data_IF_409554591881
#
_entry.id   IF_409554591881
#
_cell.length_a   1.000
_cell.length_b   1.000
_cell.length_c   1.000
_cell.angle_alpha   90.00
_cell.angle_beta   90.00
_cell.angle_gamma   90.00
#
_symmetry.space_group_name_H-M   'P 1'
#
loop_
_entity.id
_entity.type
_entity.pdbx_description
1 polymer ?
#
# COMPACT_ATOMS: atom_id res chain seq x y z
N UNK A 1 -2.12 13.62 -32.08
CA UNK A 1 -1.43 12.78 -30.96
C UNK A 1 -0.13 12.49 -30.82
N UNK A 2 0.19 13.58 -30.23
CA UNK A 2 1.83 13.53 -29.66
C UNK A 2 2.32 12.07 -29.84
N UNK A 3 3.37 12.26 -29.88
CA UNK A 3 4.82 10.65 -30.00
C UNK A 3 4.45 10.89 -28.81
N UNK A 4 3.51 9.74 -28.18
CA UNK A 4 3.98 9.17 -26.54
C UNK A 4 5.53 8.39 -26.67
N UNK A 5 6.53 8.96 -26.28
CA UNK A 5 7.82 8.07 -25.74
C UNK A 5 7.41 7.04 -25.16
N UNK A 6 8.30 5.60 -25.27
CA UNK A 6 8.00 4.37 -24.64
C UNK A 6 8.63 4.70 -23.02
N UNK A 7 7.34 4.41 -21.74
CA UNK A 7 7.97 4.61 -20.93
C UNK A 7 9.01 3.63 -20.81
N UNK A 8 10.04 3.41 -20.09
CA UNK A 8 11.25 2.44 -19.47
C UNK A 8 10.46 2.03 -17.89
N UNK A 9 10.72 1.22 -18.45
CA UNK A 9 10.53 0.12 -16.98
C UNK A 9 11.20 -0.93 -16.31
N UNK A 10 12.15 -0.41 -15.66
CA UNK A 10 13.26 -1.41 -15.02
C UNK A 10 12.73 -2.71 -14.44
N UNK A 11 13.23 -3.69 -14.75
CA UNK A 11 12.69 -5.21 -14.29
C UNK A 11 12.94 -4.85 -12.56
N UNK A 12 12.53 -6.00 -11.96
CA UNK A 12 12.63 -6.20 -10.20
C UNK A 12 14.09 -6.61 -10.38
N UNK A 13 14.73 -6.20 -9.02
CA UNK A 13 16.29 -6.92 -8.97
C UNK A 13 16.26 -8.66 -8.90
N UNK A 14 17.07 -9.20 -9.24
CA UNK A 14 17.26 -10.58 -9.07
C UNK A 14 18.08 -10.91 -7.83
N UNK A 15 17.70 -11.94 -7.27
CA UNK A 15 18.88 -12.31 -6.27
C UNK A 15 19.99 -12.83 -7.20
N UNK A 16 21.22 -12.81 -6.98
CA UNK A 16 22.59 -13.22 -7.20
C UNK A 16 22.36 -14.17 -7.49
N UNK A 17 23.21 -14.97 -8.98
CA UNK A 17 23.11 -15.60 -9.19
C UNK A 17 21.99 -16.06 -10.08
N UNK A 18 21.40 -15.99 -10.52
CA UNK A 18 19.45 -16.01 -10.74
C UNK A 18 19.40 -15.32 -11.96
N UNK A 19 18.95 -15.90 -13.13
CA UNK A 19 18.92 -15.15 -14.62
C UNK A 19 19.35 -15.18 -15.51
N UNK A 20 20.91 -16.22 -15.28
CA UNK A 20 21.93 -16.60 -16.27
C UNK A 20 22.22 -17.73 -16.03
N UNK A 21 22.97 -18.29 -16.91
CA UNK A 21 23.44 -19.57 -17.13
C UNK A 21 22.13 -20.92 -17.14
N UNK A 22 21.31 -20.37 -17.59
CA UNK A 22 20.10 -21.69 -17.66
C UNK A 22 19.44 -21.52 -16.17
N UNK A 23 19.72 -20.99 -15.02
CA UNK A 23 19.13 -20.61 -13.81
C UNK A 23 17.85 -19.68 -14.18
N UNK A 24 16.43 -19.95 -13.71
CA UNK A 24 15.72 -18.99 -13.83
C UNK A 24 15.51 -17.84 -12.60
N UNK A 25 15.21 -16.55 -13.53
CA UNK A 25 15.80 -15.35 -12.66
C UNK A 25 14.27 -15.52 -11.77
N UNK A 26 14.74 -15.43 -10.46
CA UNK A 26 13.94 -14.91 -9.31
C UNK A 26 14.03 -13.22 -8.81
N UNK A 27 13.30 -13.01 -8.35
CA UNK A 27 12.95 -11.30 -7.55
C UNK A 27 13.62 -11.60 -5.83
N UNK A 28 14.40 -10.50 -6.30
CA UNK A 28 14.78 -9.99 -4.99
C UNK A 28 13.26 -9.91 -4.39
N UNK A 29 12.68 -10.71 -2.84
CA UNK A 29 11.94 -9.94 -1.79
C UNK A 29 12.92 -9.36 -0.64
N UNK A 30 12.58 -7.62 -0.32
CA UNK A 30 12.65 -6.98 0.78
C UNK A 30 12.37 -6.66 1.51
N UNK A 31 10.97 -7.42 1.92
CA UNK A 31 9.61 -7.42 2.22
C UNK A 31 9.64 -8.50 3.49
N UNK A 32 9.19 -8.38 4.98
CA UNK A 32 8.69 -9.57 5.65
C UNK A 32 7.41 -10.19 4.97
N UNK A 33 7.20 -11.23 5.37
CA UNK A 33 6.49 -12.02 5.07
C UNK A 33 4.98 -11.29 5.99
N UNK A 34 5.19 -11.36 7.04
CA UNK A 34 3.83 -10.92 8.32
C UNK A 34 3.91 -9.56 8.53
N UNK A 35 2.38 -9.26 9.18
CA UNK A 35 2.16 -7.80 9.52
C UNK A 35 2.66 -7.60 11.25
N UNK A 36 4.23 -7.19 10.65
CA UNK A 36 5.05 -6.75 11.85
C UNK A 36 5.43 -5.22 12.25
N UNK A 37 4.81 -4.35 11.99
CA UNK A 37 4.95 -2.77 11.19
C UNK A 37 5.96 -2.83 10.87
N UNK A 38 6.84 -3.35 10.09
CA UNK A 38 8.33 -3.03 9.26
C UNK A 38 8.22 -1.87 8.27
N UNK A 39 7.14 -1.43 7.94
CA UNK A 39 7.00 0.10 7.56
C UNK A 39 7.74 1.00 8.78
N UNK A 40 7.45 1.01 9.72
CA UNK A 40 7.78 2.11 10.79
C UNK A 40 9.14 1.75 11.55
N UNK A 41 9.33 0.16 11.68
CA UNK A 41 10.87 -0.53 12.27
C UNK A 41 12.03 -0.67 11.29
N UNK A 42 11.66 -1.09 9.67
CA UNK A 42 12.04 -1.77 8.94
C UNK A 42 12.34 -2.97 9.09
N UNK A 43 13.47 -3.95 7.76
CA UNK A 43 13.58 -5.37 7.65
C UNK A 43 14.76 -5.59 8.41
N UNK A 44 15.79 -4.65 9.10
CA UNK A 44 17.28 -5.00 9.39
C UNK A 44 17.34 -4.58 11.05
N UNK A 45 18.11 -5.02 11.37
CA UNK A 45 18.35 -5.00 12.68
C UNK A 45 19.24 -3.14 12.37
N UNK A 46 19.96 -2.77 11.65
CA UNK A 46 19.97 -1.93 10.74
C UNK A 46 19.18 -0.72 11.12
N UNK A 47 17.91 -1.05 10.41
CA UNK A 47 16.97 -0.17 10.52
C UNK A 47 16.66 -0.01 11.21
N UNK A 48 16.13 -0.78 12.52
CA UNK A 48 16.13 -0.88 13.93
C UNK A 48 16.50 0.31 14.40
N UNK A 49 17.67 -0.04 14.76
CA UNK A 49 18.86 1.16 15.26
C UNK A 49 18.91 2.58 14.67
N UNK A 50 18.22 2.79 13.58
CA UNK A 50 18.71 4.32 12.89
C UNK A 50 17.36 4.91 13.25
N UNK A 51 15.81 4.01 13.28
CA UNK A 51 14.64 4.71 13.58
C UNK A 51 14.75 4.59 15.11
N UNK A 52 14.99 3.62 16.21
CA UNK A 52 15.30 3.78 17.34
C UNK A 52 15.49 4.86 18.13
N UNK A 53 15.39 5.92 18.97
CA UNK A 53 16.00 6.67 19.85
C UNK A 53 17.25 6.48 21.27
N UNK A 54 18.57 5.89 20.29
CA UNK A 54 19.53 5.14 21.23
C UNK A 54 18.80 3.91 21.57
N UNK A 55 19.13 3.43 22.98
CA UNK A 55 18.62 2.38 23.62
C UNK A 55 17.39 2.31 24.50
N UNK A 56 16.65 3.35 23.91
CA UNK A 56 15.44 3.70 24.81
C UNK A 56 14.39 3.26 23.96
N UNK A 57 12.98 3.01 24.99
CA UNK A 57 11.99 2.62 24.47
C UNK A 57 11.62 2.98 23.47
N UNK A 58 11.54 4.25 22.84
CA UNK A 58 11.31 5.11 21.59
C UNK A 58 11.81 5.13 20.47
N UNK A 59 11.04 5.43 19.43
CA UNK A 59 11.00 5.57 18.19
C UNK A 59 11.64 7.38 18.02
N UNK A 60 12.97 7.25 17.49
CA UNK A 60 13.17 8.91 17.10
C UNK A 60 11.80 9.77 15.96
N UNK A 61 11.71 10.80 16.84
CA UNK A 61 10.80 12.07 16.16
C UNK A 61 11.32 13.42 16.44
N UNK A 62 11.10 14.32 15.35
CA UNK A 62 11.13 15.90 14.77
C UNK A 62 10.38 16.52 15.27
N UNK A 63 10.63 17.25 16.46
CA UNK A 63 9.50 18.13 17.04
C UNK A 63 9.56 19.63 15.57
N UNK A 64 8.38 19.88 14.99
CA UNK A 64 8.33 20.79 13.59
C UNK A 64 7.01 21.86 14.09
N UNK A 65 7.09 22.78 13.81
CA UNK A 65 5.54 23.71 14.67
C UNK A 65 4.70 23.18 15.25
N UNK A 66 5.39 22.88 16.85
CA UNK A 66 4.61 22.18 17.77
C UNK A 66 3.91 20.68 17.32
N UNK A 67 3.90 19.84 16.49
CA UNK A 67 4.04 18.77 16.00
C UNK A 67 5.03 17.79 15.88
N UNK A 68 5.03 17.05 16.77
CA UNK A 68 5.92 15.34 16.30
C UNK A 68 5.93 14.62 14.93
N UNK A 69 6.55 14.98 14.29
CA UNK A 69 6.93 14.41 12.61
C UNK A 69 8.25 13.06 12.75
N UNK A 70 8.24 12.66 11.74
CA UNK A 70 9.42 11.51 11.57
C UNK A 70 11.00 12.20 11.53
N UNK A 71 11.70 12.14 11.37
CA UNK A 71 13.52 12.28 11.45
C UNK A 71 13.12 12.41 10.12
N UNK A 72 14.23 13.54 9.24
CA UNK A 72 14.31 14.11 8.12
C UNK A 72 15.56 13.20 7.66
N UNK A 73 15.24 13.43 6.57
CA UNK A 73 16.88 12.77 5.38
C UNK A 73 17.64 13.42 5.60
N UNK A 74 18.97 13.77 6.27
CA UNK A 74 19.55 14.99 6.29
C UNK A 74 20.68 14.75 5.24
N UNK A 75 20.91 13.47 4.30
CA UNK A 75 21.73 13.18 3.21
C UNK A 75 21.10 13.99 1.83
N UNK A 76 19.63 14.50 1.88
CA UNK A 76 19.04 15.73 1.09
C UNK A 76 18.79 16.54 1.48
N UNK A 77 19.41 17.56 2.26
CA UNK A 77 19.68 18.67 3.07
C UNK A 77 21.08 19.44 2.37
N UNK A 78 21.22 19.68 1.08
CA UNK A 78 22.31 20.62 0.69
C UNK A 78 22.42 22.08 1.81
N UNK A 79 21.22 22.45 2.05
CA UNK A 79 21.33 23.39 2.81
C UNK A 79 20.04 23.31 3.65
N UNK A 80 19.79 24.57 4.87
CA UNK A 80 18.34 24.79 5.75
C UNK A 80 17.77 25.07 4.53
N UNK A 81 17.73 25.78 4.03
CA UNK A 81 16.69 26.84 3.17
C UNK A 81 16.43 25.33 1.61
N UNK A 82 17.15 24.49 1.44
CA UNK A 82 16.77 24.06 0.28
C UNK A 82 17.33 22.29 0.79
N UNK A 83 16.99 22.06 2.33
CA UNK A 83 16.15 20.68 2.67
C UNK A 83 14.67 20.73 2.25
N UNK A 84 14.89 19.25 1.14
CA UNK A 84 13.74 19.19 1.05
C UNK A 84 12.97 18.70 2.43
N UNK A 85 11.43 18.82 2.56
CA UNK A 85 11.02 17.70 4.17
C UNK A 85 10.94 16.28 3.79
N UNK A 86 11.91 15.64 3.85
CA UNK A 86 11.80 14.06 3.59
C UNK A 86 12.06 13.81 4.45
N UNK A 87 10.65 12.85 4.85
CA UNK A 87 11.17 11.54 6.08
C UNK A 87 11.70 10.57 5.87
N UNK A 88 12.08 9.91 6.89
CA UNK A 88 12.75 8.87 7.10
C UNK A 88 11.78 7.80 7.90
N UNK A 89 11.54 6.80 7.03
CA UNK A 89 10.83 5.36 8.10
C UNK A 89 11.50 3.77 7.89
N UNK A 90 10.93 3.01 8.49
CA UNK A 90 11.55 1.82 7.96
C UNK A 90 11.10 1.42 6.62
N UNK A 91 10.23 2.05 6.25
CA UNK A 91 9.96 1.96 4.00
C UNK A 91 9.89 2.99 3.72
N UNK A 92 10.95 2.98 2.93
CA UNK A 92 11.28 4.13 2.01
C UNK A 92 10.58 5.04 1.06
N UNK A 93 9.26 4.09 0.38
CA UNK A 93 8.23 4.80 0.22
C UNK A 93 7.32 5.65 1.21
N UNK A 94 7.86 6.27 2.09
CA UNK A 94 7.09 7.24 3.13
C UNK A 94 6.48 8.48 2.76
N UNK A 95 7.47 8.82 1.90
CA UNK A 95 7.36 10.15 0.88
C UNK A 95 6.50 10.12 -0.01
N UNK A 96 6.18 8.68 -0.44
CA UNK A 96 5.01 8.68 -2.00
C UNK A 96 4.40 9.51 -1.91
N UNK A 97 3.63 9.66 -0.85
CA UNK A 97 1.86 10.32 -0.97
C UNK A 97 2.22 10.86 0.69
N UNK A 98 1.51 11.94 0.62
CA UNK A 98 1.48 12.73 1.97
C UNK A 98 0.01 11.85 3.42
N UNK A 99 -0.67 11.00 2.54
CA UNK A 99 -1.34 9.98 3.07
C UNK A 99 -0.49 9.10 4.05
N UNK A 100 -0.05 8.50 3.08
CA UNK A 100 0.89 7.30 3.44
C UNK A 100 2.87 7.95 4.42
N UNK A 101 2.66 9.06 4.03
CA UNK A 101 3.45 9.86 5.25
C UNK A 101 2.89 10.14 7.15
N UNK A 102 1.48 10.37 6.31
CA UNK A 102 0.23 10.49 7.59
C UNK A 102 0.16 9.70 8.82
N UNK A 103 -0.11 8.35 8.14
CA UNK A 103 -0.21 7.30 8.93
C UNK A 103 1.29 6.62 9.32
N UNK A 104 2.41 6.91 8.60
CA UNK A 104 3.54 6.46 9.53
C UNK A 104 3.64 7.35 10.74
N UNK A 105 3.63 8.99 10.75
CA UNK A 105 3.41 9.46 11.54
C UNK A 105 2.41 9.34 12.79
N UNK A 106 1.52 8.72 12.44
CA UNK A 106 0.46 8.11 13.26
C UNK A 106 0.69 7.18 13.99
N UNK A 107 1.20 6.09 13.51
CA UNK A 107 1.60 5.07 14.07
C UNK A 107 3.03 4.93 15.06
N UNK A 108 3.83 5.92 14.40
CA UNK A 108 5.20 6.18 15.29
C UNK A 108 4.56 6.87 16.47
N UNK A 109 4.01 8.13 16.23
CA UNK A 109 3.46 8.46 18.02
C UNK A 109 2.67 7.55 18.45
N UNK A 110 1.87 6.32 18.15
CA UNK A 110 1.06 6.01 18.87
C UNK A 110 2.17 4.65 19.42
N UNK A 111 3.23 4.06 18.75
CA UNK A 111 4.43 3.61 19.79
C UNK A 111 4.84 4.18 21.03
N UNK A 112 5.38 5.66 20.43
CA UNK A 112 5.96 6.59 21.55
C UNK A 112 4.82 6.69 22.60
N UNK A 113 3.36 7.07 22.55
CA UNK A 113 2.39 6.92 23.89
C UNK A 113 1.98 5.16 24.58
N UNK A 114 2.70 4.57 23.46
CA UNK A 114 2.29 2.91 24.48
C UNK A 114 3.79 3.13 24.86
N UNK A 115 5.03 2.97 24.58
CA UNK A 115 5.85 2.94 25.28
C UNK A 115 5.67 3.77 26.24
N UNK A 116 5.75 5.15 26.93
CA UNK A 116 4.99 5.91 27.90
C UNK A 116 4.38 5.27 29.02
N UNK A 117 3.26 5.07 28.33
CA UNK A 117 2.81 3.83 29.50
C UNK A 117 3.32 3.16 29.82
N UNK A 118 3.87 1.87 29.23
CA UNK A 118 4.67 0.91 29.70
C UNK A 118 5.56 1.43 30.44
N UNK A 119 5.99 2.01 29.90
CA UNK A 119 7.59 2.86 31.01
C UNK A 119 7.07 3.17 32.34
N UNK A 120 6.08 3.93 32.59
CA UNK A 120 5.55 3.96 34.25
C UNK A 120 4.87 3.08 34.81
N UNK A 121 4.20 2.22 34.29
CA UNK A 121 3.76 0.54 34.92
C UNK A 121 4.99 -0.24 35.19
N UNK A 122 5.74 -0.41 34.11
CA UNK A 122 7.24 -0.98 34.36
C UNK A 122 8.42 -0.29 34.30
N UNK A 123 8.62 0.39 35.70
CA UNK A 123 10.16 1.18 35.91
C UNK A 123 11.44 0.73 35.62
N UNK A 124 11.34 -0.74 35.89
CA UNK A 124 12.53 -1.20 35.93
C UNK A 124 12.55 -1.78 34.79
N UNK A 125 12.09 -2.07 33.41
CA UNK A 125 12.32 -2.30 32.16
C UNK A 125 13.44 -1.30 31.52
N UNK A 126 14.38 -2.05 31.24
CA UNK A 126 15.51 -1.90 30.33
C UNK A 126 14.88 -1.33 28.93
N UNK A 127 15.35 -0.32 28.36
CA UNK A 127 14.84 0.44 26.91
C UNK A 127 14.64 -0.67 26.09
N UNK A 128 15.29 -1.91 25.88
CA UNK A 128 15.42 -2.73 24.95
C UNK A 128 13.99 -3.38 25.24
N UNK A 129 13.61 -3.54 26.36
CA UNK A 129 12.55 -4.42 26.66
C UNK A 129 11.47 -3.77 26.41
N UNK A 130 11.41 -2.42 26.92
CA UNK A 130 10.40 -1.87 26.34
C UNK A 130 10.10 -1.84 25.58
N UNK A 131 11.05 -1.09 24.28
CA UNK A 131 11.29 -1.17 22.66
C UNK A 131 10.60 -2.50 22.21
N UNK A 132 10.49 -3.36 22.58
CA UNK A 132 10.28 -4.49 21.81
C UNK A 132 8.51 -5.13 22.12
N UNK A 133 8.65 -4.77 23.86
CA UNK A 133 7.26 -4.75 24.35
C UNK A 133 6.45 -3.83 23.88
N UNK A 134 6.57 -2.69 23.21
CA UNK A 134 5.75 -1.74 22.56
C UNK A 134 5.48 -2.24 21.14
N UNK A 135 6.86 -2.14 20.41
CA UNK A 135 6.25 -3.22 18.96
C UNK A 135 5.49 -3.93 18.87
N UNK A 136 5.41 -5.28 19.83
CA UNK A 136 4.75 -6.30 19.83
C UNK A 136 3.48 -5.95 19.90
N UNK A 137 3.02 -5.01 20.48
CA UNK A 137 1.73 -4.34 20.85
C UNK A 137 1.53 -3.31 19.51
N UNK A 138 1.72 -3.07 18.59
CA UNK A 138 1.56 -1.87 17.53
C UNK A 138 1.35 -3.04 16.49
N UNK A 139 2.32 -4.09 16.39
CA UNK A 139 2.37 -5.09 15.50
C UNK A 139 0.96 -5.59 15.73
N UNK A 140 0.40 -5.98 16.35
CA UNK A 140 -0.86 -7.01 17.10
C UNK A 140 -1.78 -5.71 16.97
N UNK A 141 -1.94 -4.49 16.87
CA UNK A 141 -2.62 -3.46 16.96
C UNK A 141 -3.10 -3.51 15.57
N UNK A 142 -2.38 -3.30 14.31
CA UNK A 142 -1.65 -3.29 12.68
C UNK A 142 -2.56 -4.85 12.57
N UNK A 143 -2.51 -5.75 13.40
CA UNK A 143 -2.88 -7.19 12.67
C UNK A 143 -4.23 -6.89 13.16
N UNK A 144 -4.97 -6.46 14.61
CA UNK A 144 -6.54 -6.49 14.52
C UNK A 144 -7.33 -5.45 13.36
N UNK A 145 -6.49 -4.33 13.08
CA UNK A 145 -7.28 -3.73 12.30
C UNK A 145 -7.72 -4.31 10.67
N UNK A 146 -6.46 -5.02 10.86
CA UNK A 146 -6.52 -5.71 9.02
C UNK A 146 -7.05 -6.99 9.57
N UNK A 147 -7.13 -7.96 10.38
CA UNK A 147 -8.03 -8.90 10.20
C UNK A 147 -9.36 -8.80 10.21
N UNK A 148 -9.77 -7.62 11.12
CA UNK A 148 -10.88 -7.23 12.08
C UNK A 148 -11.84 -6.46 11.18
N UNK A 149 -11.11 -5.31 10.36
CA UNK A 149 -11.91 -4.04 10.02
C UNK A 149 -11.68 -3.68 8.49
N UNK A 150 -10.22 -4.35 8.13
CA UNK A 150 -10.07 -4.10 6.65
C UNK A 150 -10.44 -4.91 5.83
N UNK A 151 -10.28 -6.17 5.92
CA UNK A 151 -10.52 -7.58 5.25
C UNK A 151 -11.82 -7.91 5.21
N UNK A 152 -12.42 -8.02 6.45
CA UNK A 152 -13.92 -7.78 6.02
C UNK A 152 -14.53 -7.05 5.04
N UNK A 153 -14.23 -5.69 5.07
CA UNK A 153 -14.91 -4.76 3.81
C UNK A 153 -14.18 -4.90 2.48
N UNK A 154 -13.33 -5.40 2.25
CA UNK A 154 -12.51 -5.65 0.98
C UNK A 154 -13.23 -7.15 0.67
N UNK A 155 -13.05 -8.25 1.21
CA UNK A 155 -13.94 -9.98 0.96
C UNK A 155 -14.97 -9.97 1.20
N UNK A 156 -15.89 -9.09 2.04
CA UNK A 156 -17.04 -9.05 2.11
C UNK A 156 -17.74 -10.33 3.29
N UNK A 157 -18.40 -11.35 2.69
CA UNK A 157 -19.11 -12.41 3.72
C UNK A 157 -17.81 -13.65 3.58
N UNK A 158 -17.01 -13.97 2.02
CA UNK A 158 -16.64 -14.97 1.86
C UNK A 158 -14.79 -14.91 2.20
N UNK A 159 -14.77 -15.05 3.74
CA UNK A 159 -13.57 -14.94 4.19
C UNK A 159 -12.34 -16.31 3.57
N UNK A 160 -12.59 -16.81 3.12
CA UNK A 160 -11.46 -18.02 2.99
C UNK A 160 -11.24 -17.94 1.25
N UNK A 161 -9.73 -17.75 1.34
CA UNK A 161 -8.70 -17.60 -0.01
C UNK A 161 -8.03 -16.56 -0.66
N UNK A 162 -6.98 -16.22 -0.85
CA UNK A 162 -5.63 -16.31 -1.48
C UNK A 162 -5.49 -14.73 -1.97
N UNK A 163 -4.19 -14.41 -2.49
CA UNK A 163 -3.48 -12.80 -2.91
C UNK A 163 -3.86 -12.12 -3.75
N UNK A 164 -4.03 -10.58 -3.62
CA UNK A 164 -3.11 -9.83 -4.54
C UNK A 164 -3.62 -8.14 -4.04
N UNK A 165 -2.80 -7.44 -4.24
CA UNK A 165 -2.81 -6.29 -2.92
C UNK A 165 -2.80 -4.87 -4.34
N UNK A 166 -2.69 -4.87 -5.69
CA UNK A 166 -2.63 -3.85 -6.49
C UNK A 166 -3.54 -3.14 -6.73
N UNK A 167 -5.05 -4.18 -6.48
CA UNK A 167 -6.18 -3.36 -6.73
C UNK A 167 -7.21 -2.11 -6.10
N UNK A 168 -5.67 -2.03 -5.04
CA UNK A 168 -6.14 -0.66 -4.27
C UNK A 168 -5.37 0.78 -5.23
N UNK A 169 -5.21 0.25 -6.27
CA UNK A 169 -4.40 1.83 -7.15
C UNK A 169 -5.76 1.95 -7.56
N UNK A 170 -6.59 1.32 -7.80
CA UNK A 170 -8.21 1.47 -8.38
C UNK A 170 -8.95 2.70 -7.61
N UNK A 171 -8.55 2.30 -5.73
CA UNK A 171 -9.22 2.65 -5.20
C UNK A 171 -8.84 4.58 -4.67
N UNK A 172 -7.70 4.88 -5.33
CA UNK A 172 -7.10 6.14 -5.11
C UNK A 172 -7.74 7.25 -5.74
N UNK A 173 -8.07 8.48 -4.61
CA UNK A 173 -8.88 9.32 -5.13
C UNK A 173 -8.56 9.98 -5.82
N UNK A 174 -9.08 11.04 -7.02
CA UNK A 174 -8.64 12.22 -7.37
C UNK A 174 -8.16 13.44 -6.76
N UNK A 175 -8.91 13.58 -5.42
CA UNK A 175 -9.30 14.95 -4.60
C UNK A 175 -9.25 14.11 -3.24
N UNK A 176 -8.51 14.51 -2.43
CA UNK A 176 -8.52 14.70 -1.11
C UNK A 176 -8.94 15.72 -0.11
N UNK A 177 -9.91 15.19 0.85
CA UNK A 177 -10.18 16.46 1.76
C UNK A 177 -9.30 16.95 3.03
N UNK A 178 -8.84 18.21 3.25
CA UNK A 178 -8.64 18.08 4.62
C UNK A 178 -9.34 18.55 5.53
N UNK A 179 -9.95 18.30 6.57
CA UNK A 179 -11.14 18.70 7.87
C UNK A 179 -10.65 18.85 9.02
N UNK A 180 -11.02 19.71 9.39
CA UNK A 180 -11.02 20.14 10.83
C UNK A 180 -12.02 19.74 11.72
N UNK A 181 -11.70 19.98 12.93
CA UNK A 181 -12.58 18.88 14.31
C UNK A 181 -13.75 18.95 13.93
N UNK A 182 -14.51 20.28 13.42
CA UNK A 182 -15.77 19.95 12.90
C UNK A 182 -16.70 19.12 11.75
N UNK A 183 -15.28 18.87 10.77
CA UNK A 183 -15.74 18.43 9.27
C UNK A 183 -15.80 19.33 8.31
N UNK A 184 -15.22 20.69 8.80
CA UNK A 184 -15.53 21.54 7.64
C UNK A 184 -13.97 21.78 7.17
N UNK A 185 -14.19 22.08 5.98
CA UNK A 185 -12.33 22.50 5.32
C UNK A 185 -11.83 23.09 5.62
N UNK A 186 -10.44 23.00 6.37
CA UNK A 186 -9.35 23.74 6.68
C UNK A 186 -9.14 24.96 5.55
N UNK A 187 -8.45 26.01 5.72
CA UNK A 187 -8.22 27.20 4.89
C UNK A 187 -7.38 27.13 3.80
N UNK A 188 -6.52 25.78 4.34
CA UNK A 188 -5.59 25.44 2.65
C UNK A 188 -6.34 24.36 2.15
N UNK A 189 -7.30 23.73 1.84
CA UNK A 189 -8.52 23.89 1.26
C UNK A 189 -8.05 21.86 1.59
N UNK A 190 -8.58 21.23 0.34
CA UNK A 190 -8.19 19.56 0.13
C UNK A 190 -7.12 19.77 -1.27
N UNK A 191 -6.88 18.64 -1.70
CA UNK A 191 -5.77 18.79 -2.59
C UNK A 191 -5.75 16.97 -3.51
N UNK A 192 -5.62 17.80 -4.52
CA UNK A 192 -5.29 16.49 -5.82
C UNK A 192 -4.59 15.60 -5.53
N UNK A 193 -4.55 14.23 -5.89
CA UNK A 193 -3.34 13.66 -5.35
C UNK A 193 -2.40 13.85 -5.54
N UNK A 194 -2.17 14.30 -7.61
CA UNK A 194 -0.54 14.36 -7.87
C UNK A 194 -0.20 15.50 -6.77
N UNK A 195 -0.77 16.18 -6.27
CA UNK A 195 -0.55 17.14 -5.53
C UNK A 195 0.02 16.73 -3.85
N UNK A 196 -0.36 15.56 -3.67
CA UNK A 196 -0.01 15.32 -2.91
C UNK A 196 1.09 13.78 -2.66
N UNK A 197 1.81 13.89 -3.97
CA UNK A 197 3.08 12.73 -4.67
C UNK A 197 3.99 13.91 -4.23
N UNK A 198 5.06 13.26 -2.79
CA UNK A 198 6.56 13.55 -2.91
C UNK A 198 6.47 15.04 -2.48
N UNK A 199 4.73 15.52 -1.65
CA UNK A 199 5.28 16.44 -1.06
C UNK A 199 4.94 16.95 0.56
N UNK A 200 5.55 15.97 1.01
CA UNK A 200 5.82 16.11 2.60
C UNK A 200 5.70 17.57 3.18
N UNK A 201 5.82 18.49 2.34
CA UNK A 201 6.78 19.57 3.25
C UNK A 201 4.85 20.57 3.63
N UNK A 202 3.87 19.69 2.41
CA UNK A 202 2.23 20.02 3.48
C UNK A 202 1.63 19.63 4.39
N UNK A 203 2.15 18.32 4.73
CA UNK A 203 2.58 18.28 6.49
C UNK A 203 2.78 19.11 7.53
N UNK A 204 4.31 19.76 7.30
CA UNK A 204 4.75 20.48 7.65
C UNK A 204 4.10 21.73 7.80
N UNK A 205 3.76 22.52 6.78
CA UNK A 205 3.39 24.02 6.68
C UNK A 205 1.95 23.95 6.63
N UNK A 206 0.77 23.21 6.23
CA UNK A 206 -0.51 23.31 6.39
C UNK A 206 -1.12 22.05 6.97
N UNK A 207 -1.19 22.32 8.26
CA UNK A 207 -1.86 21.92 9.32
C UNK A 207 -1.79 20.08 9.60
N UNK A 208 -0.80 20.23 9.27
CA UNK A 208 -0.10 18.71 10.06
C UNK A 208 -0.88 17.58 9.47
N UNK A 209 -0.65 16.58 10.09
CA UNK A 209 -1.53 14.80 9.78
C UNK A 209 -3.30 15.14 10.02
N UNK A 210 -3.89 15.33 10.70
CA UNK A 210 -4.98 15.22 11.52
C UNK A 210 -6.01 16.06 10.56
N UNK A 211 -5.91 16.83 9.58
CA UNK A 211 -6.80 17.12 8.77
C UNK A 211 -7.35 16.16 7.42
N UNK A 212 -5.80 15.36 6.89
CA UNK A 212 -5.60 14.77 5.67
C UNK A 212 -6.30 13.37 6.96
N UNK A 213 -5.76 12.80 7.80
CA UNK A 213 -6.66 11.54 8.30
C UNK A 213 -7.93 11.81 8.91
N UNK A 214 -8.64 13.36 9.12
CA UNK A 214 -9.90 13.27 8.92
C UNK A 214 -10.72 13.24 7.81
N UNK A 215 -9.73 13.90 7.02
CA UNK A 215 -10.64 13.64 5.54
C UNK A 215 -10.38 12.30 4.95
N UNK A 216 -9.83 11.23 5.14
CA UNK A 216 -9.83 10.17 4.82
C UNK A 216 -11.31 9.07 5.87
N UNK A 217 -11.22 9.55 6.88
CA UNK A 217 -12.38 9.04 7.75
C UNK A 217 -13.86 9.60 7.31
N UNK A 218 -13.79 10.33 6.37
CA UNK A 218 -14.98 10.98 6.27
C UNK A 218 -15.17 11.01 4.46
N UNK A 219 -14.14 10.66 4.09
CA UNK A 219 -14.50 10.33 2.22
C UNK A 219 -14.52 9.08 2.38
N UNK A 220 -16.04 8.75 1.74
CA UNK A 220 -16.55 7.18 1.32
C UNK A 220 -15.54 6.47 0.39
N UNK A 221 -14.78 4.67 0.45
CA UNK A 221 -14.12 4.79 -0.10
C UNK A 221 -14.65 4.65 -1.68
N UNK A 222 -13.31 4.67 -2.31
CA UNK A 222 -13.59 4.36 -3.74
C UNK A 222 -13.72 2.43 -4.02
N UNK A 223 -14.70 2.27 -5.02
CA UNK A 223 -14.52 1.24 -5.52
C UNK A 223 -13.29 0.78 -6.48
N UNK A 224 -12.68 -0.39 -6.61
CA UNK A 224 -11.30 -0.10 -6.93
C UNK A 224 -11.85 -0.33 -8.82
N UNK A 225 -12.72 -0.58 -9.39
CA UNK A 225 -13.03 -0.73 -10.86
C UNK A 225 -12.99 0.17 -11.95
N UNK A 226 -12.59 1.53 -11.61
CA UNK A 226 -11.96 2.17 -12.44
C UNK A 226 -11.00 3.44 -11.70
N UNK A 227 -9.73 3.24 -12.67
CA UNK A 227 -8.32 4.25 -11.92
C UNK A 227 -8.74 5.13 -12.66
N UNK A 228 -8.77 6.12 -11.60
CA UNK A 228 -8.75 7.83 -12.10
C UNK A 228 -7.77 7.96 -13.00
N UNK A 229 -7.70 9.37 -13.40
CA UNK A 229 -7.00 9.96 -14.74
C UNK A 229 -5.36 10.58 -13.63
N UNK A 230 -5.86 10.62 -12.42
CA UNK A 230 -4.42 11.12 -11.71
C UNK A 230 -3.42 9.98 -11.40
N UNK A 231 -3.96 8.77 -11.59
CA UNK A 231 -3.22 7.33 -11.49
C UNK A 231 -2.42 7.26 -13.02
N UNK A 232 -3.20 6.81 -14.11
CA UNK A 232 -3.48 6.36 -15.58
C UNK A 232 -2.47 7.62 -16.16
N UNK A 233 -2.76 8.60 -15.89
CA UNK A 233 -2.00 10.04 -16.43
C UNK A 233 -0.87 10.69 -16.20
N UNK A 234 -1.17 11.10 -15.08
CA UNK A 234 -0.24 11.71 -14.32
C UNK A 234 0.57 11.63 -13.02
N UNK A 235 0.87 9.99 -12.71
CA UNK A 235 1.34 9.65 -11.75
C UNK A 235 2.73 9.75 -11.85
N UNK A 236 3.57 10.51 -11.11
CA UNK A 236 4.84 10.64 -11.10
C UNK A 236 5.44 11.75 -12.55
N UNK A 237 4.31 12.60 -12.32
CA UNK A 237 4.46 13.47 -14.03
C UNK A 237 3.67 13.14 -15.26
N UNK A 238 4.12 11.96 -15.56
CA UNK A 238 3.22 11.62 -16.75
C UNK A 238 3.29 10.12 -17.22
N UNK A 239 3.45 9.26 -15.92
CA UNK A 239 3.72 7.71 -16.00
C UNK A 239 1.76 7.38 -15.57
N UNK A 240 1.61 6.09 -16.56
CA UNK A 240 0.66 5.43 -16.27
C UNK A 240 1.10 3.92 -15.33
N UNK A 241 0.23 4.35 -14.03
CA UNK A 241 0.94 3.12 -13.04
C UNK A 241 -0.13 1.86 -13.64
N UNK A 242 -1.15 1.86 -14.11
CA UNK A 242 -2.13 0.94 -15.00
C UNK A 242 -1.20 0.02 -15.98
N UNK A 243 -0.57 0.73 -16.68
CA UNK A 243 0.37 0.10 -17.55
C UNK A 243 1.95 -0.80 -16.93
N UNK A 244 2.47 0.33 -15.81
CA UNK A 244 3.55 -0.40 -14.73
C UNK A 244 3.16 -1.66 -14.30
N UNK A 245 1.46 -1.77 -13.51
CA UNK A 245 0.90 -2.86 -12.97
C UNK A 245 0.87 -3.98 -13.61
N UNK A 246 0.75 -3.95 -14.99
CA UNK A 246 0.84 -5.24 -16.15
C UNK A 246 2.36 -5.44 -16.32
N UNK A 247 2.67 -4.65 -16.49
CA UNK A 247 4.04 -5.01 -17.06
C UNK A 247 5.24 -5.42 -15.91
N UNK A 248 4.70 -5.10 -15.00
CA UNK A 248 5.17 -5.55 -13.32
C UNK A 248 4.81 -7.29 -13.20
N UNK A 249 3.50 -7.59 -13.05
CA UNK A 249 2.97 -8.64 -13.28
C UNK A 249 3.72 -9.66 -14.25
N UNK A 250 3.83 -9.10 -15.43
CA UNK A 250 4.68 -9.87 -16.64
C UNK A 250 5.98 -10.24 -16.25
N UNK A 251 6.59 -9.52 -15.94
CA UNK A 251 8.19 -9.10 -15.21
C UNK A 251 8.31 -10.49 -13.73
N UNK A 252 7.59 -10.28 -12.86
CA UNK A 252 7.28 -11.59 -12.07
C UNK A 252 6.67 -13.01 -12.57
N UNK A 253 6.12 -13.28 -14.10
CA UNK A 253 6.08 -14.34 -14.53
C UNK A 253 4.60 -14.86 -14.19
N UNK A 254 3.92 -13.66 -13.69
CA UNK A 254 2.17 -13.85 -12.80
C UNK A 254 1.82 -15.46 -13.77
N UNK A 255 0.98 -16.31 -13.51
CA UNK A 255 0.03 -16.85 -14.61
C UNK A 255 -0.75 -16.25 -15.49
N UNK A 256 -2.15 -16.02 -16.11
CA UNK A 256 -2.86 -15.46 -16.28
C UNK A 256 -4.23 -15.06 -15.78
N UNK A 257 -5.36 -14.48 -16.00
CA UNK A 257 -6.40 -14.55 -14.67
C UNK A 257 -7.40 -15.47 -14.94
N UNK A 258 -7.48 -16.35 -16.29
CA UNK A 258 -8.02 -17.59 -16.55
C UNK A 258 -7.40 -18.86 -15.31
N UNK A 259 -6.26 -19.08 -15.68
CA UNK A 259 -5.22 -19.81 -14.71
C UNK A 259 -5.75 -19.47 -13.45
N UNK A 260 -5.28 -18.54 -12.50
CA UNK A 260 -5.97 -17.80 -11.33
C UNK A 260 -7.51 -18.38 -10.88
N UNK A 261 -8.69 -17.74 -11.88
CA UNK A 261 -9.93 -18.42 -11.55
C UNK A 261 -9.45 -19.87 -11.30
N UNK A 262 -9.31 -20.73 -12.13
CA UNK A 262 -9.08 -22.18 -12.27
C UNK A 262 -8.38 -22.82 -10.29
N UNK A 263 -7.15 -22.25 -10.39
CA UNK A 263 -7.05 -22.25 -9.20
C UNK A 263 -7.53 -21.76 -7.91
N UNK A 264 -8.69 -20.73 -7.83
CA UNK A 264 -9.63 -20.77 -6.99
C UNK A 264 -10.97 -21.47 -7.03
N UNK A 265 -10.95 -22.58 -8.08
CA UNK A 265 -11.83 -23.45 -8.18
C UNK A 265 -12.95 -22.93 -8.66
N UNK A 266 -12.94 -21.91 -9.86
CA UNK A 266 -13.66 -21.56 -10.82
C UNK A 266 -13.39 -22.51 -12.28
N UNK A 267 -14.48 -22.48 -13.12
CA UNK A 267 -14.18 -23.29 -14.47
C UNK A 267 -13.62 -22.57 -15.15
N UNK A 268 -12.48 -22.86 -16.33
CA UNK A 268 -11.67 -22.75 -16.99
C UNK A 268 -12.81 -22.14 -18.05
N UNK A 269 -12.54 -20.38 -18.34
CA UNK A 269 -13.22 -19.85 -19.48
C UNK A 269 -12.01 -20.12 -20.77
N UNK A 270 -13.24 -20.91 -21.81
CA UNK A 270 -12.57 -21.22 -23.11
C UNK A 270 -12.59 -19.58 -24.21
N UNK A 271 -13.59 -18.89 -23.84
CA UNK A 271 -14.01 -17.66 -24.38
C UNK A 271 -14.39 -16.60 -23.33
N UNK A 272 -14.60 -15.70 -23.86
CA UNK A 272 -14.89 -14.16 -23.51
C UNK A 272 -16.14 -14.29 -22.65
N UNK A 273 -16.85 -14.83 -23.46
CA UNK A 273 -18.99 -15.24 -23.30
C UNK A 273 -18.51 -15.91 -21.52
N UNK A 274 -17.69 -17.01 -21.02
CA UNK A 274 -17.39 -17.39 -19.85
C UNK A 274 -17.38 -17.04 -19.23
N UNK A 275 -16.81 -15.93 -19.36
CA UNK A 275 -16.65 -15.08 -17.96
C UNK A 275 -18.17 -14.32 -17.47
N UNK A 276 -19.11 -14.17 -17.85
CA UNK A 276 -20.94 -13.77 -18.04
C UNK A 276 -20.96 -13.71 -16.57
N UNK A 277 -20.71 -14.48 -15.49
CA UNK A 277 -21.28 -14.83 -14.07
C UNK A 277 -20.25 -13.99 -13.13
N UNK A 278 -19.23 -13.69 -13.84
CA UNK A 278 -17.86 -13.11 -12.95
C UNK A 278 -17.66 -11.36 -13.39
N UNK A 279 -18.17 -11.08 -14.72
CA UNK A 279 -18.19 -9.68 -15.29
C UNK A 279 -19.53 -9.72 -16.22
N UNK A 280 -20.53 -9.29 -15.46
CA UNK A 280 -21.39 -9.05 -16.04
C UNK A 280 -21.94 -8.02 -17.14
N UNK A 281 -21.11 -6.85 -17.00
CA UNK A 281 -21.25 -5.84 -18.09
C UNK A 281 -20.64 -6.86 -19.35
N UNK A 282 -21.42 -6.85 -20.42
CA UNK A 282 -21.17 -7.33 -22.16
C UNK A 282 -19.98 -6.22 -22.78
N UNK A 283 -20.36 -4.74 -22.22
CA UNK A 283 -19.34 -4.42 -22.99
C UNK A 283 -17.95 -4.23 -22.10
N UNK A 284 -17.91 -4.37 -20.92
CA UNK A 284 -16.46 -4.78 -20.99
C UNK A 284 -16.06 -6.38 -21.29
N UNK A 285 -16.47 -7.42 -21.01
CA UNK A 285 -16.09 -8.65 -21.67
C UNK A 285 -15.77 -8.18 -23.20
N UNK A 286 -16.51 -7.47 -24.18
CA UNK A 286 -16.01 -6.86 -25.33
C UNK A 286 -14.69 -6.08 -25.47
N UNK A 287 -14.55 -5.58 -24.81
CA UNK A 287 -13.42 -4.92 -24.44
C UNK A 287 -12.07 -5.59 -24.29
N UNK A 288 -12.39 -6.88 -23.39
CA UNK A 288 -11.27 -7.47 -22.91
C UNK A 288 -11.07 -8.53 -24.26
N UNK A 289 -12.15 -8.92 -24.98
CA UNK A 289 -12.29 -9.83 -26.57
C UNK A 289 -11.28 -8.79 -27.48
N UNK A 290 -11.39 -7.87 -27.71
CA UNK A 290 -10.39 -6.67 -28.82
C UNK A 290 -9.08 -6.44 -27.71
N UNK A 291 -8.85 -6.76 -27.33
CA UNK A 291 -7.79 -6.10 -26.47
C UNK A 291 -6.86 -7.18 -25.87
N UNK A 292 -7.35 -8.64 -26.11
CA UNK A 292 -6.80 -9.49 -25.91
C UNK A 292 -7.21 -10.97 -26.87
N UNK A 293 -6.52 -11.27 -27.45
CA UNK A 293 -6.20 -12.89 -28.27
C UNK A 293 -6.96 -13.50 -27.98
N UNK A 294 -6.98 -14.35 -26.64
CA UNK A 294 -7.70 -15.49 -25.79
C UNK A 294 -7.82 -15.33 -24.83
N UNK A 295 -8.72 -15.82 -23.89
CA UNK A 295 -9.11 -15.55 -22.33
C UNK A 295 -7.51 -15.42 -21.73
N UNK A 296 -6.87 -16.49 -21.75
CA UNK A 296 -5.78 -17.19 -21.30
C UNK A 296 -4.31 -15.89 -21.66
N UNK A 297 -4.85 -15.47 -22.26
CA UNK A 297 -4.02 -14.05 -22.21
C UNK A 297 -3.90 -12.76 -21.65
N UNK A 298 -5.08 -12.63 -20.83
CA UNK A 298 -5.73 -11.72 -20.00
C UNK A 298 -4.86 -12.01 -18.88
N UNK A 299 -4.37 -10.32 -18.47
CA UNK A 299 -3.14 -10.39 -17.63
C UNK A 299 -4.10 -10.60 -16.31
N UNK A 300 -3.70 -11.07 -14.83
CA UNK A 300 -4.16 -11.20 -14.07
C UNK A 300 -4.65 -9.82 -12.77
N UNK A 301 -4.07 -8.60 -13.18
CA UNK A 301 -4.36 -7.23 -12.98
C UNK A 301 -5.54 -6.55 -13.66
N UNK A 302 -5.78 -6.85 -14.68
CA UNK A 302 -6.74 -6.01 -15.46
C UNK A 302 -7.69 -7.60 -15.50
N UNK A 303 -8.00 -8.55 -15.73
CA UNK A 303 -9.34 -9.65 -15.16
C UNK A 303 -9.34 -9.08 -14.14
N UNK A 304 -9.32 -9.03 -12.77
CA UNK A 304 -9.52 -9.28 -11.35
C UNK A 304 -9.88 -7.40 -11.24
N UNK A 305 -9.20 -6.57 -11.77
CA UNK A 305 -9.56 -5.20 -11.63
C UNK A 305 -11.48 -5.15 -12.20
N UNK A 306 -11.45 -6.10 -13.05
CA UNK A 306 -13.20 -5.87 -13.92
C UNK A 306 -14.10 -6.73 -13.75
N UNK A 307 -13.48 -7.71 -12.70
CA UNK A 307 -13.90 -8.64 -12.04
C UNK A 307 -15.66 -7.93 -11.53
N UNK A 308 -16.62 -7.94 -11.54
CA UNK A 308 -17.65 -7.33 -10.59
C UNK A 308 -17.50 -8.00 -8.68
N UNK A 309 -17.92 -7.12 -7.91
CA UNK A 309 -17.69 -7.48 -6.50
C UNK A 309 -17.95 -8.83 -6.23
N UNK A 310 -17.63 -9.08 -5.41
CA UNK A 310 -18.49 -10.35 -4.26
C UNK A 310 -19.59 -9.86 -3.36
N UNK A 311 -20.44 -10.18 -3.04
CA UNK A 311 -21.45 -9.73 -1.98
C UNK A 311 -20.34 -9.05 -0.79
N UNK A 312 -20.73 -7.68 -0.58
CA UNK A 312 -20.55 -7.19 0.70
C UNK A 312 -18.89 -6.79 0.61
N UNK A 313 -18.34 -7.36 -0.21
CA UNK A 313 -17.26 -6.68 -0.83
C UNK A 313 -16.76 -5.76 -1.45
N UNK A 314 -15.75 -5.50 -1.38
CA UNK A 314 -14.84 -4.46 -2.83
C UNK A 314 -14.12 -5.19 -3.83
N UNK A 315 -14.13 -6.38 -3.99
CA UNK A 315 -13.59 -6.86 -5.06
C UNK A 315 -14.08 -8.36 -5.40
N UNK A 316 -13.66 -8.76 -7.05
CA UNK A 316 -14.51 -9.61 -7.74
C UNK A 316 -13.82 -11.39 -6.82
N UNK A 317 -14.23 -12.55 -7.06
CA UNK A 317 -14.17 -13.86 -6.57
C UNK A 317 -12.86 -14.08 -6.80
N UNK A 318 -12.10 -13.88 -7.76
CA UNK A 318 -10.34 -13.87 -7.96
C UNK A 318 -9.62 -13.27 -7.00
N UNK A 319 -9.84 -11.54 -6.88
CA UNK A 319 -8.91 -11.14 -5.83
C UNK A 319 -9.30 -11.64 -4.23
N UNK A 320 -11.07 -11.94 -4.06
CA UNK A 320 -11.50 -11.94 -2.77
C UNK A 320 -10.66 -13.61 -2.38
N UNK A 321 -10.44 -14.82 -3.15
CA UNK A 321 -9.67 -16.00 -3.31
C UNK A 321 -8.63 -15.70 -3.07
N UNK A 322 -7.44 -14.67 -3.86
CA UNK A 322 -5.98 -14.51 -3.41
C UNK A 322 -5.90 -13.63 -2.14
N UNK A 323 -6.93 -12.89 -1.84
CA UNK A 323 -6.52 -11.89 -0.85
C UNK A 323 -6.83 -12.73 0.27
N UNK A 324 -7.79 -13.43 0.67
CA UNK A 324 -7.93 -14.27 2.12
C UNK A 324 -7.08 -15.09 2.09
N UNK A 325 -6.24 -16.45 1.36
CA UNK A 325 -5.88 -17.19 1.50
C UNK A 325 -4.31 -16.63 2.10
N UNK A 326 -3.43 -15.77 1.30
CA UNK A 326 -2.48 -15.14 1.90
C UNK A 326 -2.54 -14.57 3.39
N UNK A 327 -3.83 -13.60 3.75
CA UNK A 327 -3.96 -13.54 5.02
C UNK A 327 -3.94 -14.81 6.12
N UNK A 328 -4.80 -15.34 5.56
CA UNK A 328 -4.75 -16.87 6.19
C UNK A 328 -3.40 -17.39 6.50
N UNK A 329 -2.92 -17.80 5.49
CA UNK A 329 -1.40 -18.15 5.89
C UNK A 329 -0.57 -17.37 6.27
N UNK A 330 -1.33 -15.89 6.60
CA UNK A 330 0.17 -15.15 7.41
C UNK A 330 -0.52 -15.92 8.72
N UNK A 331 -1.75 -15.37 8.88
CA UNK A 331 -2.08 -15.42 10.26
C UNK A 331 -1.51 -17.02 11.01
N UNK A 332 -2.09 -17.85 10.09
CA UNK A 332 -1.73 -19.14 10.75
C UNK A 332 0.02 -19.41 10.89
N UNK A 333 0.68 -18.70 9.60
CA UNK A 333 1.85 -18.88 9.97
C UNK A 333 2.74 -17.82 11.06
N UNK A 334 2.10 -17.13 11.11
CA UNK A 334 2.79 -15.81 12.44
C UNK A 334 2.88 -16.89 14.05
N UNK A 335 3.92 -16.76 14.36
CA UNK A 335 4.82 -16.81 15.96
C UNK A 335 5.08 -16.15 16.35
#
# INVERSE_FOLDING_TARGET
FKQRHCLKVSRSSPICGTGRNGIPREQLNENTAFIDASPLYGSSLKDVHKFRQARTGFLRMNKFNNQMVLPFDQSKCSSPQKCTATFTAGDIRVNLFIGLSSVHILFTREHNRIATILQKLNPDWSGDRLFQETRKIVGAEIQVITYNEFLPKILGNTMDKHIAYRFGHGMLQEFYQRLDFAGNNISHGGFLFGDGVFKSRKILFEGGIDPILRGFMMTPVKRPHRMSKSITEKMFGSTDLGSVNIQRGRDHGLPSFNKWRHFCGMPLAHNFDDLKNEILDKNIRHGLSRTYKTVDDIDLYIGSMVEDPVIGGLVGTTLACLIGDQFKRLRDGDR
#
